data_IF_199751626644
#
_entry.id   IF_199751626644
#
_cell.length_a   1.000
_cell.length_b   1.000
_cell.length_c   1.000
_cell.angle_alpha   90.00
_cell.angle_beta   90.00
_cell.angle_gamma   90.00
#
_symmetry.space_group_name_H-M   'P 1'
#
loop_
_entity.id
_entity.type
_entity.pdbx_description
1 polymer ?
#
# COMPACT_ATOMS: atom_id res chain seq x y z
N UNK A 1 13.70 13.66 -26.34
CA UNK A 1 13.46 13.27 -25.17
C UNK A 1 14.14 14.31 -24.04
N UNK A 2 13.39 15.04 -23.49
CA UNK A 2 13.48 16.35 -21.83
C UNK A 2 13.52 14.96 -20.48
N UNK A 3 14.97 14.39 -19.93
CA UNK A 3 15.13 13.84 -18.69
C UNK A 3 15.29 14.36 -17.48
N UNK A 4 14.32 13.74 -16.61
CA UNK A 4 14.42 13.54 -15.62
C UNK A 4 14.65 12.82 -14.90
N UNK A 5 15.51 13.22 -13.49
CA UNK A 5 16.01 11.88 -12.77
C UNK A 5 15.08 12.13 -11.38
N UNK A 6 14.34 11.41 -10.91
CA UNK A 6 13.57 11.58 -9.76
C UNK A 6 14.38 11.00 -8.36
N UNK A 7 14.02 11.72 -7.47
CA UNK A 7 13.08 12.83 -7.19
C UNK A 7 13.73 14.06 -7.41
N UNK A 8 12.69 14.81 -8.54
CA UNK A 8 13.11 16.25 -9.21
C UNK A 8 11.74 17.11 -8.99
N UNK A 9 12.07 18.13 -8.93
CA UNK A 9 10.62 19.68 -9.11
C UNK A 9 10.68 19.25 -10.58
N UNK A 10 9.02 19.49 -11.04
CA UNK A 10 8.44 19.34 -10.41
C UNK A 10 7.11 17.91 -10.47
N UNK A 11 8.23 17.14 -10.39
CA UNK A 11 7.44 15.26 -9.76
C UNK A 11 7.59 15.86 -8.23
N UNK A 12 6.03 14.76 -7.54
CA UNK A 12 5.95 14.66 -6.36
C UNK A 12 6.33 12.91 -6.40
N UNK A 13 7.15 12.57 -5.05
CA UNK A 13 7.31 11.59 -4.96
C UNK A 13 6.29 11.32 -3.47
N UNK A 14 5.22 10.34 -3.62
CA UNK A 14 4.71 10.03 -2.35
C UNK A 14 4.60 8.46 -1.70
N UNK A 15 4.35 8.40 -0.80
CA UNK A 15 4.46 7.22 -0.01
C UNK A 15 5.58 6.88 0.57
N UNK A 16 6.61 7.33 0.75
CA UNK A 16 8.06 7.63 1.19
C UNK A 16 8.31 8.38 2.33
N UNK A 17 9.84 7.91 3.14
CA UNK A 17 10.26 8.72 3.78
C UNK A 17 11.09 9.91 3.26
N UNK A 18 11.14 10.98 3.05
CA UNK A 18 11.87 11.73 2.75
C UNK A 18 13.12 10.91 1.31
N UNK A 19 12.15 10.94 0.53
CA UNK A 19 13.08 10.29 -0.58
C UNK A 19 13.92 11.12 -1.32
N UNK A 20 15.17 10.30 -1.77
CA UNK A 20 16.42 10.93 -2.61
C UNK A 20 16.89 10.07 -3.42
N UNK A 21 17.69 10.60 -4.48
CA UNK A 21 18.66 9.41 -5.37
C UNK A 21 19.12 9.11 -4.37
N UNK A 22 18.87 7.13 -4.82
CA UNK A 22 19.18 5.68 -4.08
C UNK A 22 18.39 5.47 -2.72
N UNK A 23 17.69 6.23 -2.42
CA UNK A 23 16.72 6.08 -1.16
C UNK A 23 15.26 6.62 -0.98
N UNK A 24 15.02 5.40 -1.40
CA UNK A 24 13.23 5.53 -1.77
C UNK A 24 12.60 4.36 -0.67
N UNK A 25 12.71 4.68 0.65
CA UNK A 25 12.40 3.92 1.55
C UNK A 25 11.04 4.38 2.38
N UNK A 26 10.61 3.29 2.97
CA UNK A 26 8.80 3.58 3.41
C UNK A 26 9.25 3.61 5.05
N UNK A 27 10.51 3.81 5.73
CA UNK A 27 10.36 4.18 7.28
C UNK A 27 11.93 4.90 7.21
N UNK A 28 11.94 5.79 8.04
CA UNK A 28 12.76 6.60 8.35
C UNK A 28 14.15 5.36 8.62
N UNK A 29 15.47 5.53 8.58
CA UNK A 29 16.88 5.32 8.87
C UNK A 29 16.72 4.48 10.43
N UNK A 30 16.60 5.87 11.19
CA UNK A 30 16.55 5.39 12.60
C UNK A 30 15.37 4.78 13.09
N UNK A 31 14.78 3.85 12.45
CA UNK A 31 13.11 2.86 12.65
C UNK A 31 13.47 1.76 12.27
N UNK A 32 14.26 1.84 10.86
CA UNK A 32 14.63 0.29 10.39
C UNK A 32 16.10 -0.05 10.91
N UNK A 33 16.79 0.50 11.81
CA UNK A 33 18.19 -0.12 12.76
C UNK A 33 17.36 -0.68 14.22
N UNK A 34 16.23 -0.54 14.53
CA UNK A 34 15.46 -1.03 15.38
C UNK A 34 14.46 -1.66 15.20
N UNK A 35 14.10 -2.04 14.34
CA UNK A 35 12.69 -3.30 13.82
C UNK A 35 13.40 -4.97 13.49
N UNK A 36 12.75 -5.77 13.39
CA UNK A 36 13.34 -6.76 13.17
C UNK A 36 14.28 -6.61 11.97
N UNK A 37 14.81 -7.69 10.98
CA UNK A 37 15.29 -7.77 10.07
C UNK A 37 14.42 -8.10 8.71
N UNK A 38 13.29 -8.30 9.26
CA UNK A 38 12.38 -8.55 8.13
C UNK A 38 11.40 -7.63 7.58
N UNK A 39 10.88 -6.27 8.75
CA UNK A 39 10.68 -4.83 8.44
C UNK A 39 11.72 -4.47 7.94
N UNK A 40 13.17 -4.22 8.39
CA UNK A 40 14.12 -3.69 7.84
C UNK A 40 14.51 -3.93 6.54
N UNK A 41 13.86 -4.80 5.68
CA UNK A 41 14.35 -5.37 4.53
C UNK A 41 13.42 -5.12 3.68
N UNK A 42 12.03 -5.28 3.95
CA UNK A 42 10.28 -4.47 3.51
C UNK A 42 10.37 -2.75 3.56
N UNK A 43 10.81 -2.10 4.50
CA UNK A 43 10.91 -0.87 4.86
C UNK A 43 12.01 -0.50 3.81
N UNK A 44 12.52 -0.90 2.34
CA UNK A 44 13.44 -0.15 1.74
C UNK A 44 13.14 -0.72 0.01
N UNK A 45 11.64 -1.14 0.17
CA UNK A 45 10.88 -1.56 -0.85
C UNK A 45 9.98 -0.67 -1.03
N UNK A 46 9.23 -0.13 -2.07
CA UNK A 46 8.39 1.12 -2.55
C UNK A 46 6.92 0.66 -2.69
N UNK A 47 6.36 -0.11 -1.84
CA UNK A 47 4.88 -0.78 -1.51
C UNK A 47 4.70 0.55 -1.63
N UNK A 48 3.09 0.96 -2.07
CA UNK A 48 2.33 1.87 -1.98
C UNK A 48 3.08 3.73 -2.81
N UNK A 49 4.16 3.62 -2.81
CA UNK A 49 4.32 4.80 -3.39
C UNK A 49 4.52 5.18 -5.04
N UNK A 50 4.34 6.06 -5.36
CA UNK A 50 4.35 6.53 -6.55
C UNK A 50 4.75 8.07 -6.73
N UNK A 51 5.19 7.97 -8.24
CA UNK A 51 5.56 9.75 -9.05
C UNK A 51 4.36 10.15 -9.41
N UNK A 52 4.35 11.33 -9.48
CA UNK A 52 2.97 12.42 -9.53
C UNK A 52 3.66 13.42 -10.37
N UNK A 53 2.78 13.92 -11.43
CA UNK A 53 2.95 15.37 -12.31
C UNK A 53 1.91 15.41 -13.38
N UNK A 54 2.33 16.50 -13.97
CA UNK A 54 1.06 17.20 -14.94
C UNK A 54 2.48 17.30 -16.46
N UNK A 55 1.73 16.54 -17.30
CA UNK A 55 2.10 17.35 -18.72
C UNK A 55 1.42 17.15 -20.09
N UNK A 56 1.96 17.90 -20.91
CA UNK A 56 1.15 17.86 -22.34
C UNK A 56 2.02 17.11 -23.01
N UNK A 57 3.45 16.23 -22.98
CA UNK A 57 3.78 15.29 -23.53
C UNK A 57 3.07 13.82 -23.91
N UNK A 58 3.20 13.80 -25.51
CA UNK A 58 2.62 12.52 -25.93
C UNK A 58 3.46 11.20 -26.17
N UNK A 59 4.63 11.19 -25.42
CA UNK A 59 5.65 9.77 -25.00
C UNK A 59 5.91 10.33 -23.56
N UNK A 60 6.24 8.97 -22.96
CA UNK A 60 6.54 8.85 -21.69
C UNK A 60 7.83 7.93 -22.26
N UNK A 61 8.72 7.80 -21.66
CA UNK A 61 10.00 6.90 -21.47
C UNK A 61 10.25 7.20 -20.00
N UNK A 62 10.20 5.37 -19.52
CA UNK A 62 10.42 5.30 -18.18
C UNK A 62 11.61 4.09 -17.81
N UNK A 63 12.91 4.82 -17.47
CA UNK A 63 14.07 3.77 -17.06
C UNK A 63 14.38 3.59 -15.35
N UNK A 64 14.21 2.40 -14.97
CA UNK A 64 13.88 2.27 -13.90
C UNK A 64 15.28 0.91 -13.24
N UNK A 65 16.13 1.56 -12.20
CA UNK A 65 16.75 0.67 -11.84
C UNK A 65 16.71 -0.01 -10.78
N UNK A 66 17.24 -0.97 -9.97
CA UNK A 66 16.83 -1.75 -9.16
C UNK A 66 18.03 -2.39 -8.31
N UNK A 67 18.05 -2.30 -6.88
CA UNK A 67 18.91 -2.32 -6.19
C UNK A 67 19.02 -4.15 -6.33
N UNK A 68 17.71 -4.84 -5.62
CA UNK A 68 17.83 -5.86 -5.59
C UNK A 68 16.03 -6.27 -5.36
N UNK A 69 15.68 -7.50 -6.17
CA UNK A 69 14.57 -8.14 -5.49
C UNK A 69 14.29 -9.50 -5.51
N UNK A 70 13.60 -10.32 -4.47
CA UNK A 70 13.48 -11.22 -4.83
C UNK A 70 12.04 -12.00 -5.69
N UNK A 71 12.49 -12.85 -6.68
CA UNK A 71 11.80 -13.16 -7.62
C UNK A 71 10.82 -14.43 -6.96
N UNK A 72 9.38 -14.86 -7.14
CA UNK A 72 8.64 -15.15 -6.84
C UNK A 72 7.98 -16.13 -7.81
N UNK A 73 7.54 -17.53 -7.57
CA UNK A 73 6.92 -18.08 -8.48
C UNK A 73 5.35 -18.14 -8.19
N UNK A 74 4.75 -16.93 -7.44
CA UNK A 74 3.08 -16.79 -7.31
C UNK A 74 2.87 -16.21 -7.30
N UNK A 75 4.31 -15.08 -7.90
CA UNK A 75 3.58 -13.43 -7.86
C UNK A 75 4.26 -12.92 -9.21
N UNK A 76 3.74 -12.24 -9.96
CA UNK A 76 4.29 -11.61 -11.15
C UNK A 76 5.14 -10.68 -11.03
N UNK A 77 6.31 -10.64 -11.96
CA UNK A 77 7.87 -9.72 -11.80
C UNK A 77 7.53 -8.45 -12.42
N UNK A 78 6.08 -8.40 -12.79
CA UNK A 78 5.40 -7.09 -12.96
C UNK A 78 5.12 -6.55 -11.96
N UNK A 79 4.54 -7.37 -10.63
CA UNK A 79 3.97 -6.88 -9.52
C UNK A 79 4.80 -6.29 -7.97
N UNK A 80 6.12 -7.75 -8.25
CA UNK A 80 7.37 -7.58 -7.62
C UNK A 80 8.55 -6.76 -7.93
N UNK A 81 8.49 -6.11 -9.21
CA UNK A 81 9.34 -5.13 -9.53
C UNK A 81 9.02 -4.41 -10.48
N UNK A 82 7.98 -4.32 -11.21
CA UNK A 82 7.45 -3.80 -12.23
C UNK A 82 6.68 -2.30 -11.31
N UNK A 83 6.56 -1.14 -12.71
CA UNK A 83 6.15 0.03 -12.36
C UNK A 83 4.63 -0.39 -12.82
N UNK A 84 3.33 0.47 -12.45
CA UNK A 84 2.50 0.97 -13.72
C UNK A 84 2.23 2.47 -13.92
N UNK A 85 1.63 2.84 -15.32
CA UNK A 85 1.59 4.02 -15.72
C UNK A 85 -0.15 4.44 -15.79
N UNK A 86 -0.31 5.42 -15.39
CA UNK A 86 -1.56 5.74 -15.30
C UNK A 86 -1.77 7.55 -15.94
N UNK A 87 -2.15 7.69 -17.01
CA UNK A 87 -3.01 8.83 -17.11
C UNK A 87 -4.35 9.18 -16.92
N UNK A 88 -5.08 10.86 -16.13
CA UNK A 88 -6.01 10.98 -15.72
C UNK A 88 -7.02 9.74 -14.92
N UNK A 89 -6.20 8.73 -14.18
CA UNK A 89 -6.74 7.89 -13.65
C UNK A 89 -7.20 6.53 -14.80
N UNK A 90 -6.44 6.10 -16.21
CA UNK A 90 -6.69 5.81 -16.91
C UNK A 90 -5.62 4.67 -17.10
N UNK A 91 -5.14 3.43 -17.25
CA UNK A 91 -4.20 2.70 -17.31
C UNK A 91 -3.93 2.91 -18.41
N UNK A 92 -2.40 2.97 -18.77
CA UNK A 92 -1.33 3.41 -19.83
C UNK A 92 -0.56 2.01 -20.07
N UNK A 93 -0.29 1.68 -19.10
CA UNK A 93 0.82 0.69 -19.66
C UNK A 93 1.62 0.16 -17.96
N UNK A 94 2.01 -1.02 -18.44
CA UNK A 94 2.87 -1.71 -17.24
C UNK A 94 4.82 -2.13 -17.43
N UNK A 95 5.13 -1.91 -16.60
CA UNK A 95 6.32 -1.97 -17.25
C UNK A 95 7.18 -2.46 -16.06
N UNK A 96 8.43 -3.05 -16.42
CA UNK A 96 9.56 -3.88 -15.47
C UNK A 96 10.42 -5.14 -16.00
N UNK A 97 11.05 -5.93 -15.61
CA UNK A 97 12.21 -6.85 -16.26
C UNK A 97 11.44 -7.35 -17.43
N UNK A 98 12.37 -7.22 -18.32
CA UNK A 98 11.94 -8.58 -19.05
C UNK A 98 12.23 -9.85 -19.21
N UNK A 99 13.07 -10.27 -18.68
CA UNK A 99 13.74 -11.41 -17.66
C UNK A 99 13.67 -11.55 -16.04
N UNK A 100 13.35 -12.40 -15.40
CA UNK A 100 13.29 -12.48 -14.30
C UNK A 100 14.34 -12.66 -13.43
N UNK A 101 14.87 -11.51 -12.79
CA UNK A 101 16.46 -11.26 -12.16
C UNK A 101 17.25 -10.06 -12.93
N UNK A 102 16.67 -9.43 -13.77
CA UNK A 102 17.21 -8.05 -14.62
C UNK A 102 16.40 -7.12 -13.57
N UNK A 103 17.84 -6.47 -13.39
CA UNK A 103 17.70 -5.20 -12.32
C UNK A 103 17.45 -3.71 -12.63
N UNK A 104 17.22 -3.83 -13.75
CA UNK A 104 17.23 -2.94 -15.03
C UNK A 104 15.81 -2.68 -16.03
N UNK A 105 15.43 -2.07 -16.25
CA UNK A 105 14.21 -2.03 -17.40
C UNK A 105 14.02 -0.38 -17.84
N UNK A 106 13.56 -0.86 -19.53
CA UNK A 106 13.07 0.62 -19.97
C UNK A 106 11.72 0.57 -20.49
N UNK A 107 10.82 1.29 -20.28
CA UNK A 107 9.74 1.32 -21.48
C UNK A 107 9.54 2.87 -22.09
N UNK A 108 8.75 2.83 -23.33
CA UNK A 108 8.76 4.08 -23.69
C UNK A 108 7.10 3.41 -24.23
N UNK A 109 6.15 5.05 -24.10
CA UNK A 109 4.92 4.57 -23.84
C UNK A 109 4.07 6.16 -24.77
N UNK A 110 2.97 5.77 -25.05
CA UNK A 110 1.99 6.96 -25.97
C UNK A 110 1.02 7.24 -24.72
N UNK A 111 1.29 8.64 -24.82
CA UNK A 111 0.36 9.63 -23.20
C UNK A 111 -0.41 9.65 -24.84
N UNK A 112 -2.09 10.43 -23.70
CA UNK A 112 -2.76 10.98 -24.57
C UNK A 112 -2.16 12.19 -25.69
N UNK A 113 -1.79 12.90 -24.99
CA UNK A 113 -1.30 14.17 -25.82
C UNK A 113 -2.19 15.38 -25.66
N UNK A 114 -1.39 16.19 -26.20
CA UNK A 114 -2.47 17.59 -27.00
C UNK A 114 -2.73 18.62 -25.70
N UNK A 115 -2.92 17.66 -24.49
CA UNK A 115 -3.13 19.19 -23.46
C UNK A 115 -2.62 18.38 -21.99
N UNK A 116 -2.63 19.14 -21.04
CA UNK A 116 -2.46 18.69 -19.72
C UNK A 116 -2.94 17.60 -19.15
N UNK A 117 -2.19 16.63 -18.88
CA UNK A 117 -3.01 15.19 -17.87
C UNK A 117 -2.21 14.79 -16.75
N UNK A 118 -2.83 14.24 -15.77
CA UNK A 118 -2.16 13.60 -14.79
C UNK A 118 -1.92 12.77 -14.76
N UNK A 119 -0.59 12.46 -14.56
CA UNK A 119 0.77 11.18 -14.74
C UNK A 119 0.63 10.39 -13.08
N UNK A 120 0.29 9.25 -13.07
CA UNK A 120 0.97 8.53 -12.19
C UNK A 120 1.48 7.58 -12.43
N UNK A 121 2.94 6.83 -12.21
CA UNK A 121 3.85 6.39 -12.16
C UNK A 121 3.57 5.23 -10.73
N UNK A 122 2.94 4.58 -10.40
CA UNK A 122 3.31 3.38 -9.33
C UNK A 122 4.62 2.64 -9.24
N UNK A 123 4.73 2.65 -8.16
CA UNK A 123 6.14 1.61 -7.66
C UNK A 123 6.09 0.69 -7.67
N UNK A 124 7.23 -0.17 -7.57
CA UNK A 124 7.30 -1.84 -6.96
C UNK A 124 6.85 -2.19 -5.91
N UNK A 125 6.04 -3.22 -5.88
CA UNK A 125 5.55 -3.64 -4.26
C UNK A 125 6.80 -4.48 -3.73
N UNK A 126 7.53 -5.07 -4.11
CA UNK A 126 8.75 -6.37 -3.71
C UNK A 126 9.96 -5.94 -3.94
N UNK A 127 10.28 -4.87 -4.50
CA UNK A 127 11.37 -4.26 -4.94
C UNK A 127 12.49 -2.94 -4.43
N UNK A 128 13.84 -2.97 -4.05
CA UNK A 128 14.32 -1.65 -3.48
C UNK A 128 15.26 -1.24 -4.97
N UNK A 129 14.31 0.67 -5.25
CA UNK A 129 14.71 0.75 -6.47
C UNK A 129 15.68 1.78 -6.08
N UNK A 130 16.74 1.88 -6.73
CA UNK A 130 18.38 2.39 -6.95
C UNK A 130 17.81 3.82 -7.27
N UNK A 131 17.18 3.71 -8.65
CA UNK A 131 16.69 5.02 -9.67
C UNK A 131 15.89 5.08 -10.22
N UNK A 132 14.98 6.39 -10.59
CA UNK A 132 14.25 6.27 -11.74
C UNK A 132 14.46 7.25 -12.40
N UNK A 133 14.26 7.19 -14.07
CA UNK A 133 13.95 8.32 -15.10
C UNK A 133 13.14 8.70 -15.65
N UNK A 134 12.36 9.55 -16.09
CA UNK A 134 11.52 10.18 -16.85
C UNK A 134 11.99 10.79 -17.70
N UNK A 135 11.43 10.47 -19.34
CA UNK A 135 11.83 11.20 -20.45
C UNK A 135 10.48 11.66 -21.21
N UNK A 136 10.53 12.92 -21.47
CA UNK A 136 9.52 13.42 -22.12
C UNK A 136 9.25 14.20 -23.21
N UNK A 137 8.61 14.44 -23.93
CA UNK A 137 8.36 15.24 -25.18
C UNK A 137 9.39 16.41 -24.92
N UNK A 138 10.88 17.34 -25.50
CA UNK A 138 11.80 18.29 -24.96
C UNK A 138 11.06 19.43 -25.24
N UNK A 139 9.54 19.49 -25.89
CA UNK A 139 8.74 20.88 -25.81
C UNK A 139 7.87 21.18 -24.95
N UNK A 140 7.40 19.64 -24.28
CA UNK A 140 6.60 19.62 -23.15
C UNK A 140 6.72 20.24 -22.03
N UNK A 141 5.19 21.07 -21.84
CA UNK A 141 5.44 21.51 -19.85
C UNK A 141 4.87 20.50 -19.31
N UNK A 142 5.39 20.49 -18.20
CA UNK A 142 5.70 19.94 -17.08
C UNK A 142 5.06 20.86 -15.85
N UNK A 143 4.17 19.79 -15.25
CA UNK A 143 4.06 20.66 -14.07
C UNK A 143 3.39 19.60 -12.44
N UNK A 144 3.69 20.48 -11.40
CA UNK A 144 2.81 19.77 -10.52
C UNK A 144 1.95 19.05 -10.45
N UNK A 145 1.49 17.80 -9.86
CA UNK A 145 -0.14 17.26 -10.40
C UNK A 145 -0.99 18.14 -9.49
N UNK A 146 -2.20 17.91 -9.39
CA UNK A 146 -3.27 18.63 -8.31
C UNK A 146 -3.11 17.72 -6.75
N UNK A 147 -2.79 18.24 -6.49
CA UNK A 147 -3.03 17.99 -4.72
C UNK A 147 -3.99 16.57 -4.41
N UNK A 148 -3.79 15.79 -3.65
CA UNK A 148 -4.44 14.89 -2.95
C UNK A 148 -5.99 15.61 -2.58
N UNK A 149 -7.08 14.59 -3.08
CA UNK A 149 -8.23 15.35 -2.01
C UNK A 149 -8.23 15.38 -0.08
N UNK A 150 -7.95 14.05 -0.26
CA UNK A 150 -7.60 14.42 1.94
C UNK A 150 -6.19 14.89 1.77
N UNK A 151 -5.69 15.88 2.43
CA UNK A 151 -4.45 16.42 2.61
C UNK A 151 -3.76 16.03 3.64
N UNK A 152 -4.13 14.35 4.14
CA UNK A 152 -3.03 13.95 4.93
C UNK A 152 -3.36 12.20 4.28
N UNK A 153 -2.32 11.26 4.61
CA UNK A 153 -2.30 9.95 3.91
C UNK A 153 -3.15 9.19 4.97
N UNK A 154 -4.00 8.15 4.53
CA UNK A 154 -4.23 6.64 4.91
C UNK A 154 -3.09 5.90 5.46
N UNK A 155 -2.99 5.63 6.49
CA UNK A 155 -1.92 4.19 6.76
C UNK A 155 -2.13 3.12 7.04
N UNK A 156 -1.67 2.38 6.38
CA UNK A 156 -1.93 0.89 6.41
C UNK A 156 -0.99 -0.23 6.87
N UNK A 157 -1.10 -0.77 8.01
CA UNK A 157 -0.38 -1.35 8.50
C UNK A 157 -0.28 -2.78 8.76
N UNK A 158 0.55 -3.76 7.84
CA UNK A 158 0.16 -5.47 7.57
C UNK A 158 0.85 -6.17 7.55
N UNK A 159 0.40 -7.34 7.04
CA UNK A 159 0.92 -8.47 6.50
C UNK A 159 1.88 -8.36 5.15
N UNK A 160 2.13 -9.64 4.37
CA UNK A 160 2.44 -9.53 3.12
C UNK A 160 1.31 -9.60 2.29
N UNK A 161 -0.20 -9.44 2.75
CA UNK A 161 -1.47 -8.88 1.93
C UNK A 161 -1.12 -7.34 1.74
N UNK A 162 -1.03 -6.55 3.21
CA UNK A 162 -0.80 -5.24 2.62
C UNK A 162 0.00 -4.88 2.12
N UNK A 163 1.10 -5.47 1.75
CA UNK A 163 2.61 -5.18 1.10
C UNK A 163 2.20 -4.90 -0.22
N UNK A 164 1.15 -5.92 -0.84
CA UNK A 164 0.33 -6.20 -2.09
C UNK A 164 0.93 -7.79 -3.26
N UNK A 165 1.38 -8.44 -2.03
CA UNK A 165 1.12 -9.99 -2.70
C UNK A 165 -0.29 -10.78 -2.45
N UNK A 166 -0.24 -11.03 -3.78
CA UNK A 166 0.11 -11.09 -4.52
C UNK A 166 -0.39 -10.84 -6.00
N UNK A 167 -1.12 -9.00 -5.79
CA UNK A 167 -0.58 -8.27 -7.23
C UNK A 167 -0.19 -8.53 -8.18
N UNK A 168 -1.11 -8.26 -9.67
CA UNK A 168 -0.12 -8.56 -11.08
C UNK A 168 0.72 -7.25 -11.19
N UNK A 169 0.24 -6.51 -10.61
CA UNK A 169 0.73 -4.84 -10.68
C UNK A 169 0.73 -4.33 -9.26
N UNK A 170 1.68 -3.17 -9.66
CA UNK A 170 1.50 -2.13 -8.28
C UNK A 170 0.15 -1.58 -7.79
N UNK A 171 -0.83 -1.38 -8.87
CA UNK A 171 -2.10 -0.57 -8.66
C UNK A 171 -2.94 -1.54 -7.85
N UNK A 172 -2.86 -2.51 -8.59
CA UNK A 172 -3.90 -4.01 -8.15
C UNK A 172 -4.03 -4.39 -6.40
N UNK A 173 -2.94 -3.85 -5.72
CA UNK A 173 -3.02 -4.16 -4.62
C UNK A 173 -4.19 -3.60 -3.58
N UNK A 174 -5.08 -4.14 -2.97
CA UNK A 174 -6.13 -3.08 -2.22
C UNK A 174 -5.51 -1.46 -1.78
N UNK A 175 -4.20 -1.42 -0.69
CA UNK A 175 -4.48 0.25 -0.60
C UNK A 175 -3.91 1.15 -1.50
N UNK A 176 -3.60 0.30 -2.37
CA UNK A 176 -3.66 1.29 -3.42
C UNK A 176 -4.46 1.42 -4.85
N UNK A 177 -5.26 0.27 -4.84
CA UNK A 177 -6.28 0.50 -5.49
C UNK A 177 -7.35 1.91 -4.86
N UNK A 178 -7.47 1.54 -3.37
CA UNK A 178 -8.64 2.51 -2.51
C UNK A 178 -7.69 4.13 -2.64
N UNK A 179 -6.71 4.50 -2.52
CA UNK A 179 -6.10 5.54 -2.74
C UNK A 179 -5.99 6.14 -3.88
N UNK A 180 -5.94 5.79 -5.62
CA UNK A 180 -5.90 5.61 -6.41
C UNK A 180 -8.12 5.69 -6.79
N UNK A 181 -8.99 5.64 -6.29
CA UNK A 181 -10.41 5.60 -6.23
C UNK A 181 -10.83 6.80 -5.30
N UNK A 182 -9.99 6.97 -4.36
CA UNK A 182 -10.96 7.82 -3.35
C UNK A 182 -9.88 9.45 -3.45
N UNK A 183 -8.64 9.39 -3.77
CA UNK A 183 -7.53 10.51 -4.21
C UNK A 183 -7.42 10.61 -2.65
N UNK A 184 -6.31 9.67 -2.07
CA UNK A 184 -5.62 10.13 -0.89
C UNK A 184 -4.16 9.59 -0.90
N UNK A 185 -2.99 10.23 -0.37
CA UNK A 185 -1.71 9.51 -0.33
C UNK A 185 -1.55 8.61 0.79
N UNK A 186 -0.51 7.36 0.23
CA UNK A 186 -0.85 6.18 1.25
C UNK A 186 0.69 5.58 1.33
N UNK A 187 0.09 5.92 2.91
CA UNK A 187 1.55 5.18 3.62
C UNK A 187 1.18 3.38 3.58
N UNK A 188 2.27 2.66 2.87
CA UNK A 188 1.97 1.24 2.69
C UNK A 188 2.97 0.85 4.13
N UNK A 189 2.65 0.73 5.38
CA UNK A 189 3.21 -0.08 5.87
C UNK A 189 3.33 -1.77 6.26
N UNK A 190 2.58 -2.22 5.28
CA UNK A 190 2.74 -3.88 5.07
C UNK A 190 4.57 -4.70 4.86
N UNK A 191 4.43 -5.34 5.77
CA UNK A 191 6.10 -6.17 5.99
C UNK A 191 5.72 -7.43 5.46
N UNK A 192 5.54 -8.13 4.70
CA UNK A 192 5.80 -9.30 4.53
C UNK A 192 6.93 -10.56 5.48
N UNK A 193 5.85 -11.09 6.44
CA UNK A 193 6.26 -12.01 7.00
C UNK A 193 6.35 -11.61 8.70
N UNK A 194 6.44 -10.30 8.46
CA UNK A 194 7.74 -9.37 9.67
C UNK A 194 6.65 -8.24 9.94
N UNK A 195 6.15 -7.97 9.82
CA UNK A 195 4.86 -6.83 11.05
C UNK A 195 3.90 -7.64 11.77
N UNK A 196 4.09 -7.54 13.05
CA UNK A 196 3.63 -8.55 13.94
C UNK A 196 2.97 -7.81 15.31
N UNK A 197 2.95 -6.44 15.07
CA UNK A 197 2.44 -5.61 16.05
C UNK A 197 3.54 -4.89 17.10
N UNK A 198 4.75 -4.93 16.77
CA UNK A 198 5.99 -4.58 17.34
C UNK A 198 5.22 -3.19 17.91
N UNK A 199 6.24 -2.89 19.61
CA UNK A 199 5.95 -1.93 20.15
C UNK A 199 6.56 -0.60 18.81
N UNK A 200 7.63 -0.96 18.47
CA UNK A 200 8.07 0.20 17.78
C UNK A 200 7.49 0.59 16.88
N UNK A 201 6.79 -0.13 16.11
CA UNK A 201 6.08 -0.19 14.88
C UNK A 201 4.92 0.78 15.40
N UNK A 202 4.00 -0.01 16.38
CA UNK A 202 3.09 0.90 17.00
C UNK A 202 3.39 2.50 17.55
N UNK A 203 4.63 2.76 17.97
CA UNK A 203 4.76 4.22 18.31
C UNK A 203 4.91 4.84 17.36
N UNK A 204 6.06 3.98 16.39
CA UNK A 204 6.13 5.01 15.05
C UNK A 204 4.87 5.50 14.51
N UNK A 205 3.80 4.32 13.79
CA UNK A 205 2.72 4.85 13.34
C UNK A 205 2.07 5.72 14.05
N UNK A 206 1.72 5.93 15.45
CA UNK A 206 0.99 6.71 16.57
C UNK A 206 1.84 7.99 16.15
N UNK A 207 2.78 8.03 15.99
CA UNK A 207 3.57 9.72 15.60
C UNK A 207 3.51 10.33 14.17
N UNK A 208 2.90 9.43 13.25
CA UNK A 208 2.65 9.95 11.83
C UNK A 208 1.14 10.51 12.09
N UNK A 209 1.55 12.16 11.27
CA UNK A 209 0.48 12.50 10.48
C UNK A 209 -0.81 11.70 9.49
N UNK A 210 -1.79 11.47 9.61
CA UNK A 210 -2.80 10.47 8.83
C UNK A 210 -4.41 11.13 9.20
N UNK A 211 -4.69 10.31 7.46
CA UNK A 211 -6.64 10.87 7.61
C UNK A 211 -7.41 9.56 8.39
N UNK A 212 -6.55 8.59 8.58
CA UNK A 212 -7.23 7.03 8.72
C UNK A 212 -6.01 5.88 9.01
N UNK A 213 -6.19 5.51 10.02
CA UNK A 213 -5.56 4.05 10.02
C UNK A 213 -6.36 2.90 10.35
N UNK A 214 -5.30 2.09 8.79
CA UNK A 214 -6.40 0.50 8.64
C UNK A 214 -5.27 -0.47 9.15
N UNK A 215 -5.39 -1.58 9.72
CA UNK A 215 -4.68 -2.60 9.89
C UNK A 215 -5.11 -3.49 10.20
N UNK A 216 -4.42 -4.68 9.22
CA UNK A 216 -4.00 -6.07 9.28
C UNK A 216 -2.99 -6.79 9.27
N UNK A 217 -2.08 -7.68 10.35
CA UNK A 217 -0.85 -8.04 10.45
C UNK A 217 -1.51 -9.96 10.97
N UNK A 218 -2.50 -9.88 10.99
CA UNK A 218 -3.15 -11.72 11.47
C UNK A 218 -2.08 -12.50 10.99
N UNK A 219 -2.07 -12.68 9.52
CA UNK A 219 -1.14 -13.35 9.05
C UNK A 219 0.55 -13.56 9.43
N UNK A 220 0.73 -12.69 9.43
CA UNK A 220 2.11 -12.39 10.52
C UNK A 220 2.13 -13.23 11.74
N UNK A 221 1.24 -12.83 12.73
CA UNK A 221 1.39 -12.97 14.07
C UNK A 221 1.49 -14.59 14.32
N UNK A 222 2.59 -15.14 14.64
CA UNK A 222 3.44 -16.05 14.90
C UNK A 222 1.78 -17.06 15.52
N UNK A 223 1.29 -16.53 16.53
CA UNK A 223 0.23 -17.51 17.27
C UNK A 223 -1.33 -16.58 17.06
N UNK A 224 -2.33 -17.39 17.70
CA UNK A 224 -3.16 -16.49 17.91
C UNK A 224 -3.03 -15.71 19.74
N UNK A 225 -2.13 -16.61 20.59
CA UNK A 225 -1.82 -16.08 21.82
C UNK A 225 -1.22 -14.81 21.31
N UNK A 226 0.10 -14.80 20.57
CA UNK A 226 1.06 -13.26 20.06
C UNK A 226 -0.36 -12.38 19.67
N UNK A 227 -0.97 -12.80 18.92
CA UNK A 227 -2.44 -11.53 18.28
C UNK A 227 -2.88 -10.99 19.69
N UNK A 228 -3.24 -11.79 20.52
CA UNK A 228 -4.21 -11.74 21.58
C UNK A 228 -2.90 -10.69 22.49
N UNK A 229 -1.94 -10.81 22.83
CA UNK A 229 -1.29 -9.89 23.42
C UNK A 229 -0.77 -8.88 22.62
N UNK A 230 -1.33 -8.74 21.31
CA UNK A 230 -0.60 -7.56 20.78
C UNK A 230 -1.39 -6.47 20.06
N UNK A 231 -2.55 -6.99 19.47
CA UNK A 231 -3.58 -6.55 18.89
C UNK A 231 -4.11 -4.98 19.45
N UNK A 232 -4.65 -4.94 20.72
CA UNK A 232 -5.24 -4.56 21.62
C UNK A 232 -4.40 -2.80 21.70
N UNK A 233 -3.31 -3.72 21.95
CA UNK A 233 -1.82 -2.53 22.73
C UNK A 233 -1.54 -2.07 21.43
N UNK A 234 -1.44 -2.21 20.06
CA UNK A 234 -1.47 -1.77 18.61
C UNK A 234 -2.14 -0.15 18.77
N UNK A 235 -3.54 -0.71 18.91
CA UNK A 235 -4.93 0.29 18.82
C UNK A 235 -4.50 1.25 19.95
N UNK A 236 -4.25 0.74 21.43
CA UNK A 236 -4.07 1.73 22.70
C UNK A 236 -2.80 2.70 22.49
N UNK A 237 -1.72 2.39 21.79
CA UNK A 237 -0.55 3.16 21.51
C UNK A 237 -1.09 4.07 20.64
N UNK A 238 -1.78 3.77 19.40
CA UNK A 238 -2.33 5.01 18.26
C UNK A 238 -3.48 5.67 18.67
N UNK A 239 -4.77 5.10 19.66
CA UNK A 239 -5.52 6.05 19.94
C UNK A 239 -5.02 6.69 20.82
N UNK A 240 -3.91 6.38 21.89
CA UNK A 240 -3.42 7.86 22.95
C UNK A 240 -3.04 9.05 22.33
N UNK A 241 -1.97 8.69 21.41
CA UNK A 241 -1.36 9.73 20.42
C UNK A 241 -2.42 10.07 19.53
N UNK A 242 -3.43 9.65 18.91
CA UNK A 242 -4.15 10.16 18.02
C UNK A 242 -5.66 10.26 18.60
N UNK A 243 -6.33 10.64 18.78
CA UNK A 243 -7.06 10.63 19.92
C UNK A 243 -8.69 10.71 18.49
N UNK A 244 -8.34 11.36 17.75
CA UNK A 244 -9.47 11.86 16.45
C UNK A 244 -9.16 11.14 15.22
N UNK A 245 -8.47 10.05 15.20
CA UNK A 245 -7.90 9.58 13.97
C UNK A 245 -8.87 8.54 13.51
N UNK A 246 -9.57 7.98 12.76
CA UNK A 246 -10.60 7.00 12.29
C UNK A 246 -9.55 5.67 12.31
N UNK A 247 -10.09 4.48 13.09
CA UNK A 247 -9.27 3.42 13.10
C UNK A 247 -10.21 2.23 12.57
N UNK A 248 -9.29 1.26 11.52
CA UNK A 248 -10.34 0.56 10.64
C UNK A 248 -9.34 -1.05 11.28
N UNK A 249 -9.99 -1.84 11.55
CA UNK A 249 -9.26 -3.33 12.42
C UNK A 249 -10.02 -4.61 11.04
N UNK A 250 -9.33 -4.79 10.51
CA UNK A 250 -9.47 -5.88 9.70
C UNK A 250 -8.78 -7.30 10.07
N UNK A 251 -9.66 -8.72 10.33
CA UNK A 251 -9.49 -9.85 10.06
C UNK A 251 -8.77 -10.48 8.96
N UNK A 252 -7.78 -11.49 8.65
CA UNK A 252 -7.50 -12.04 7.52
C UNK A 252 -8.59 -12.62 6.44
N UNK A 253 -8.57 -12.68 5.09
CA UNK A 253 -9.59 -13.01 3.95
C UNK A 253 -9.82 -14.32 4.02
N UNK A 254 -8.68 -15.49 4.00
CA UNK A 254 -8.24 -16.85 4.14
C UNK A 254 -9.33 -17.66 5.11
N UNK A 255 -10.57 -17.26 4.90
CA UNK A 255 -10.91 -18.31 6.08
C UNK A 255 -10.85 -19.87 6.31
N UNK A 256 -11.29 -19.93 4.53
CA UNK A 256 -11.65 -21.60 4.54
C UNK A 256 -10.95 -22.88 4.73
N UNK A 257 -9.36 -22.46 5.24
CA UNK A 257 -8.22 -23.03 5.22
C UNK A 257 -7.95 -23.99 6.52
N UNK A 258 -8.78 -23.08 7.60
CA UNK A 258 -8.87 -23.64 9.16
C UNK A 258 -9.85 -22.37 9.64
N UNK A 259 -11.38 -23.27 9.64
CA UNK A 259 -12.23 -22.19 10.15
C UNK A 259 -12.73 -22.24 11.30
N UNK A 260 -12.07 -22.86 12.37
CA UNK A 260 -11.46 -22.82 13.78
C UNK A 260 -11.00 -21.68 14.13
N UNK A 261 -9.50 -22.39 13.90
CA UNK A 261 -8.13 -21.70 13.96
C UNK A 261 -8.64 -19.84 13.67
N UNK A 262 -9.40 -19.80 12.38
CA UNK A 262 -9.63 -18.57 11.86
C UNK A 262 -10.80 -17.66 12.75
N UNK A 263 -11.48 -18.46 13.27
CA UNK A 263 -12.78 -17.99 13.79
C UNK A 263 -11.98 -17.80 15.05
N UNK A 264 -10.95 -18.00 15.99
CA UNK A 264 -10.39 -17.87 17.00
C UNK A 264 -9.58 -16.69 16.58
N UNK A 265 -8.96 -16.46 15.48
CA UNK A 265 -7.81 -15.01 15.58
C UNK A 265 -9.00 -13.93 15.30
N UNK A 266 -9.64 -14.04 14.40
CA UNK A 266 -11.01 -13.06 14.00
C UNK A 266 -11.96 -12.53 15.18
N UNK A 267 -11.67 -13.39 16.29
CA UNK A 267 -12.39 -13.15 17.83
C UNK A 267 -11.66 -12.97 18.27
N UNK A 268 -10.25 -12.52 18.32
CA UNK A 268 -9.47 -11.68 18.92
C UNK A 268 -9.31 -10.15 18.72
N UNK A 269 -9.33 -10.04 17.23
CA UNK A 269 -9.07 -8.64 16.59
C UNK A 269 -10.60 -8.10 16.62
N UNK A 270 -11.73 -8.77 16.60
CA UNK A 270 -13.34 -8.47 17.24
C UNK A 270 -13.25 -7.75 18.91
N UNK A 271 -12.80 -8.48 19.42
CA UNK A 271 -12.76 -8.33 21.15
C UNK A 271 -12.07 -6.59 20.96
N UNK A 272 -10.96 -6.19 20.34
CA UNK A 272 -9.92 -5.52 20.33
C UNK A 272 -11.23 -4.16 20.11
N UNK A 273 -11.81 -4.56 19.15
CA UNK A 273 -13.18 -3.64 18.40
C UNK A 273 -14.42 -3.37 19.63
N UNK A 274 -14.56 -4.33 20.26
CA UNK A 274 -16.04 -4.25 20.92
C UNK A 274 -15.17 -3.55 22.11
N UNK A 275 -14.07 -4.03 22.80
CA UNK A 275 -13.45 -3.33 23.79
C UNK A 275 -13.34 -1.68 23.54
N UNK A 276 -12.83 -1.50 22.75
CA UNK A 276 -13.18 0.20 22.08
C UNK A 276 -13.90 0.89 22.15
N UNK A 277 -15.22 0.49 21.57
CA UNK A 277 -16.53 0.54 21.22
C UNK A 277 -17.05 0.80 23.06
N UNK A 278 -16.65 -0.60 23.78
CA UNK A 278 -17.37 -0.36 24.98
C UNK A 278 -16.58 0.78 25.89
N UNK A 279 -15.49 1.17 25.76
CA UNK A 279 -14.67 2.50 26.14
C UNK A 279 -14.89 3.61 25.34
N UNK A 280 -15.78 3.78 24.56
CA UNK A 280 -16.63 5.02 24.15
C UNK A 280 -15.99 5.39 23.09
N UNK A 281 -14.90 4.71 22.22
CA UNK A 281 -14.19 5.05 21.03
C UNK A 281 -15.84 4.84 20.13
N UNK A 282 -15.86 5.82 19.14
CA UNK A 282 -16.54 5.93 17.94
C UNK A 282 -16.02 6.02 16.24
N UNK A 283 -14.97 6.47 16.71
CA UNK A 283 -14.33 6.15 15.49
C UNK A 283 -13.59 5.03 15.15
N UNK A 284 -13.88 3.66 15.87
CA UNK A 284 -13.38 2.25 15.39
C UNK A 284 -14.37 1.77 14.37
N UNK A 285 -13.66 0.35 13.67
CA UNK A 285 -14.82 0.25 12.47
C UNK A 285 -13.98 -1.58 12.95
N UNK A 286 -14.34 -2.33 12.87
CA UNK A 286 -14.51 -4.05 12.25
C UNK A 286 -14.92 -4.74 10.93
N UNK A 287 -13.87 -5.11 10.66
CA UNK A 287 -14.48 -5.33 8.88
C UNK A 287 -14.08 -6.97 9.35
N UNK A 288 -15.15 -7.99 8.99
CA UNK A 288 -14.93 -9.25 9.28
C UNK A 288 -14.42 -9.39 8.20
N UNK A 289 -12.61 -10.41 7.94
CA UNK A 289 -12.06 -11.04 6.98
C UNK A 289 -12.86 -12.29 6.48
N UNK A 290 -13.64 -12.89 7.12
CA UNK A 290 -14.27 -14.28 6.55
C UNK A 290 -15.64 -13.63 5.18
N UNK A 291 -15.58 -12.24 5.34
CA UNK A 291 -16.63 -12.16 4.41
C UNK A 291 -16.06 -11.21 2.91
N UNK A 292 -14.51 -10.76 3.24
CA UNK A 292 -13.76 -9.81 2.29
C UNK A 292 -13.94 -10.77 0.60
N UNK A 293 -14.24 -12.36 0.85
CA UNK A 293 -14.09 -12.38 -0.45
C UNK A 293 -15.46 -12.88 -1.06
N UNK A 294 -16.35 -12.52 -0.18
CA UNK A 294 -17.93 -12.99 -0.74
C UNK A 294 -18.16 -14.28 -0.14
N UNK A 295 -19.49 -15.18 -1.27
CA UNK A 295 -19.80 -16.27 0.06
C UNK A 295 -20.70 -16.75 -1.72
N UNK A 296 -20.29 -16.02 -2.38
CA UNK A 296 -20.61 -16.75 -3.84
C UNK A 296 -19.23 -17.49 -4.39
N UNK A 297 -19.51 -18.23 -5.90
CA UNK A 297 -18.55 -19.06 -6.19
C UNK A 297 -17.53 -18.53 -6.56
N UNK A 298 -17.06 -17.44 -6.72
CA UNK A 298 -15.71 -16.87 -7.20
C UNK A 298 -15.57 -17.00 -5.94
N UNK A 299 -15.98 -16.78 -5.14
CA UNK A 299 -14.65 -16.63 -3.62
C UNK A 299 -13.28 -17.95 -3.97
N UNK A 300 -13.66 -19.14 -4.38
CA UNK A 300 -12.42 -19.70 -4.62
C UNK A 300 -11.33 -19.71 -5.60
N UNK A 301 -11.87 -18.54 -6.45
CA UNK A 301 -10.96 -17.89 -6.88
C UNK A 301 -9.94 -16.44 -7.03
N UNK A 302 -10.04 -16.15 -5.30
CA UNK A 302 -9.46 -14.79 -5.11
C UNK A 302 -8.27 -15.25 -4.55
N UNK A 303 -7.82 -15.82 -4.40
CA UNK A 303 -6.13 -16.19 -3.93
C UNK A 303 -5.39 -17.02 -4.80
N UNK A 304 -3.89 -16.71 -4.85
CA UNK A 304 -3.04 -17.84 -5.99
C UNK A 304 -2.55 -18.77 -5.24
N UNK A 305 -2.08 -19.11 -4.23
CA UNK A 305 -2.22 -19.83 -3.24
C UNK A 305 -2.58 -20.20 -1.78
N UNK A 306 -3.62 -20.15 -1.74
CA UNK A 306 -5.01 -20.52 -0.83
C UNK A 306 -4.75 -19.91 0.66
N UNK A 307 -3.76 -18.43 0.02
CA UNK A 307 -3.08 -17.42 1.10
C UNK A 307 -3.20 -16.01 0.68
N UNK A 308 -3.07 -15.54 -0.33
CA UNK A 308 -2.20 -14.26 -0.53
C UNK A 308 -3.80 -14.32 -2.22
N UNK A 309 -4.13 -12.83 -1.41
CA UNK A 309 -4.95 -12.56 -2.84
C UNK A 309 -4.75 -12.47 -4.10
N UNK A 310 -4.99 -13.11 -5.20
CA UNK A 310 -4.91 -11.95 -6.69
C UNK A 310 -5.94 -10.85 -6.66
N UNK A 311 -6.05 -10.15 -8.12
CA UNK A 311 -6.70 -9.28 -8.48
C UNK A 311 -8.28 -8.96 -8.44
N UNK A 312 -8.25 -10.24 -8.23
CA UNK A 312 -9.77 -10.37 -7.88
C UNK A 312 -10.27 -10.46 -6.67
N UNK A 313 -9.24 -11.11 -5.38
CA UNK A 313 -9.34 -10.88 -3.92
C UNK A 313 -8.90 -9.79 -3.18
N UNK A 314 -8.30 -8.51 -4.05
CA UNK A 314 -7.74 -7.41 -3.81
C UNK A 314 -8.65 -6.89 -4.21
N UNK A 315 -9.73 -6.85 -5.10
CA UNK A 315 -10.77 -5.42 -6.01
C UNK A 315 -11.85 -6.07 -4.68
N UNK A 316 -12.22 -7.32 -4.43
CA UNK A 316 -13.13 -7.96 -3.05
C UNK A 316 -12.76 -6.97 -1.74
N UNK A 317 -11.53 -7.24 -1.43
CA UNK A 317 -10.90 -6.35 -0.46
C UNK A 317 -11.04 -5.18 -0.79
N UNK A 318 -10.98 -4.16 -1.49
CA UNK A 318 -11.04 -2.84 -1.46
C UNK A 318 -12.32 -2.52 -1.61
N UNK A 319 -13.40 -3.12 -2.34
CA UNK A 319 -14.86 -2.94 -2.49
C UNK A 319 -15.46 -2.62 -0.78
N UNK A 320 -14.86 -3.93 -0.15
CA UNK A 320 -15.37 -3.90 0.95
C UNK A 320 -14.98 -2.72 2.26
N UNK A 321 -13.61 -2.57 1.80
CA UNK A 321 -13.29 -1.51 2.90
C UNK A 321 -13.31 -0.04 2.88
N UNK A 322 -13.49 0.46 1.35
CA UNK A 322 -14.00 1.60 0.85
C UNK A 322 -15.06 2.53 1.08
N UNK A 323 -16.30 1.60 1.27
CA UNK A 323 -17.69 2.71 1.78
C UNK A 323 -17.28 2.64 3.57
N UNK A 324 -16.49 2.03 3.76
CA UNK A 324 -16.32 2.62 5.46
C UNK A 324 -15.13 3.11 5.75
N UNK A 325 -14.23 3.47 4.81
CA UNK A 325 -13.26 4.45 4.92
C UNK A 325 -14.00 5.60 4.70
N UNK A 326 -14.72 5.21 3.51
CA UNK A 326 -15.15 7.15 2.93
C UNK A 326 -16.09 7.29 4.08
N UNK A 327 -16.61 6.62 4.65
CA UNK A 327 -17.79 7.42 5.79
C UNK A 327 -16.63 7.83 6.77
N UNK A 328 -16.03 7.16 7.13
CA UNK A 328 -15.22 7.61 8.16
C UNK A 328 -14.40 9.07 7.72
N UNK A 329 -13.72 9.21 6.70
CA UNK A 329 -12.68 10.36 6.38
C UNK A 329 -13.93 11.60 6.28
N UNK A 330 -15.25 11.28 5.35
CA UNK A 330 -16.37 12.12 5.56
C UNK A 330 -16.63 12.52 6.68
N UNK A 331 -16.59 11.71 7.84
CA UNK A 331 -16.84 12.40 9.15
C UNK A 331 -16.01 13.21 9.97
N UNK A 332 -14.84 13.42 9.43
CA UNK A 332 -13.59 13.89 10.12
C UNK A 332 -13.44 15.37 9.51
N UNK A 333 -14.09 15.44 8.10
CA UNK A 333 -13.68 16.67 7.32
C UNK A 333 -14.76 17.64 7.55
N UNK A 334 -15.92 16.96 8.25
CA UNK A 334 -16.69 17.86 8.56
C UNK A 334 -17.12 18.25 9.74
N UNK A 335 -16.35 17.67 10.95
CA UNK A 335 -15.53 18.39 12.54
C UNK A 335 -14.50 19.48 11.96
#
# INVERSE_FOLDING_TARGET
>A
MRVYEIPCAPFEVSGLVDPQPGRFWRLPEGIIDRVNEGVAYHARQTAGACVRFATDSAVLRLDVRLREYTAWTHMTVRGIAGCDIFADGAFVASAGPAVTGDLAYSCEVRLPGGAMHEIRVNLPLFATVESIEIALDDAAAVSAPAPYRFGLPVVFYGSSITNGACASIPANAYPTMLAMRMGFEEYNLGFSGSARGEDIMAEYIASLDMAAFVYDYDHNAPSAAHLQATHEKLYRTVRAKRPDVPIIMLSKPDFDSDPAGNATRRDIIKRTYEQAVAGGDSLVRFIDGETLFGFDEARQHCTTDGCHPNDLGFCRMADAVMPILAQMLAACAAN
#
